data_IF_896948840614
#
_entry.id   IF_896948840614
#
_cell.length_a   1.000
_cell.length_b   1.000
_cell.length_c   1.000
_cell.angle_alpha   90.00
_cell.angle_beta   90.00
_cell.angle_gamma   90.00
#
_symmetry.space_group_name_H-M   'P 1'
#
loop_
_entity.id
_entity.type
_entity.pdbx_description
1 polymer ?
#
# COMPACT_ATOMS: atom_id res chain seq x y z
N UNK A 1 -22.03 8.48 -4.20
CA UNK A 1 -21.65 6.72 -4.84
C UNK A 1 -21.90 5.97 -5.75
N UNK A 2 -21.31 5.25 -6.57
CA UNK A 2 -21.28 4.83 -7.41
C UNK A 2 -21.66 3.75 -7.10
N UNK A 3 -23.12 3.44 -8.28
CA UNK A 3 -23.38 1.66 -7.63
C UNK A 3 -22.79 0.55 -8.29
N UNK A 4 -21.87 -0.41 -7.46
CA UNK A 4 -21.08 -1.54 -7.96
C UNK A 4 -20.70 -2.08 -9.42
N UNK A 5 -22.13 -2.00 -9.85
CA UNK A 5 -22.32 -2.62 -11.02
C UNK A 5 -21.50 -1.91 -12.22
N UNK A 6 -21.55 -0.41 -12.36
CA UNK A 6 -20.94 -0.28 -13.62
C UNK A 6 -19.41 -0.51 -13.44
N UNK A 7 -18.49 -0.33 -12.32
CA UNK A 7 -17.12 -0.78 -12.70
C UNK A 7 -16.79 -2.03 -13.04
N UNK A 8 -17.99 -3.25 -12.99
CA UNK A 8 -17.73 -4.70 -12.98
C UNK A 8 -17.87 -5.08 -14.68
N UNK A 9 -18.40 -3.94 -15.35
CA UNK A 9 -18.57 -4.37 -16.79
C UNK A 9 -17.09 -4.41 -17.81
N UNK A 10 -16.86 -6.03 -18.00
CA UNK A 10 -15.54 -5.87 -18.83
C UNK A 10 -14.19 -5.66 -18.19
N UNK A 11 -14.15 -6.06 -16.77
CA UNK A 11 -12.63 -5.73 -15.84
C UNK A 11 -11.91 -6.39 -16.74
N UNK A 12 -12.06 -7.39 -16.93
CA UNK A 12 -11.07 -8.55 -17.97
C UNK A 12 -10.38 -7.58 -19.02
N UNK A 13 -11.19 -6.98 -19.75
CA UNK A 13 -10.54 -5.94 -20.76
C UNK A 13 -9.34 -5.31 -20.50
N UNK A 14 -8.05 -5.01 -21.34
CA UNK A 14 -7.19 -3.79 -20.62
C UNK A 14 -8.22 -2.34 -20.65
N UNK A 15 -7.52 -1.53 -19.59
CA UNK A 15 -8.12 0.07 -19.67
C UNK A 15 -9.59 -0.17 -19.38
N UNK A 16 -10.36 -0.85 -19.08
CA UNK A 16 -11.50 -1.19 -17.69
C UNK A 16 -11.75 -0.03 -16.86
N UNK A 17 -12.67 0.68 -16.45
CA UNK A 17 -12.88 1.29 -16.04
C UNK A 17 -12.09 1.10 -14.49
N UNK A 18 -12.59 -0.20 -13.97
CA UNK A 18 -12.04 -0.09 -12.65
C UNK A 18 -10.39 -0.80 -13.02
N UNK A 19 -9.73 -1.15 -13.66
CA UNK A 19 -8.42 -1.00 -14.01
C UNK A 19 -7.83 0.29 -13.54
N UNK A 20 -8.69 0.96 -14.36
CA UNK A 20 -8.01 2.78 -14.30
C UNK A 20 -7.99 3.16 -12.34
N UNK A 21 -9.55 2.76 -12.36
CA UNK A 21 -9.57 3.30 -10.82
C UNK A 21 -8.56 2.42 -9.58
N UNK A 22 -8.29 1.05 -10.33
CA UNK A 22 -7.29 0.56 -9.58
C UNK A 22 -6.02 0.91 -9.19
N UNK A 23 -5.68 1.67 -10.80
CA UNK A 23 -4.14 1.90 -10.63
C UNK A 23 -4.24 3.59 -10.09
N UNK A 24 -5.33 4.36 -10.28
CA UNK A 24 -5.28 5.65 -9.33
C UNK A 24 -5.27 5.30 -7.64
N UNK A 25 -6.00 4.75 -7.21
CA UNK A 25 -5.41 4.06 -6.11
C UNK A 25 -4.51 3.77 -5.40
N UNK A 26 -4.27 2.25 -5.99
CA UNK A 26 -2.60 1.85 -5.35
C UNK A 26 -1.76 3.28 -5.42
N UNK A 27 -1.68 4.13 -6.35
CA UNK A 27 -0.40 5.29 -6.84
C UNK A 27 -0.91 6.11 -5.31
N UNK A 28 -1.96 6.31 -5.24
CA UNK A 28 -2.30 7.41 -3.94
C UNK A 28 -1.80 6.61 -3.10
N UNK A 29 -1.95 5.26 -3.11
CA UNK A 29 -1.39 4.44 -1.66
C UNK A 29 0.43 4.10 -1.59
N UNK A 30 0.76 4.16 -2.67
CA UNK A 30 2.24 4.48 -3.40
C UNK A 30 2.96 5.87 -2.76
N UNK A 31 1.99 6.92 -2.86
CA UNK A 31 2.93 8.31 -2.22
C UNK A 31 2.39 8.90 -0.96
N UNK A 32 1.28 8.27 -0.49
CA UNK A 32 0.98 8.50 0.80
C UNK A 32 0.57 10.17 0.88
N UNK A 33 1.23 10.52 1.77
CA UNK A 33 2.00 11.46 2.66
C UNK A 33 2.71 12.80 1.08
N UNK A 34 3.09 11.87 0.22
CA UNK A 34 3.50 12.84 -1.39
C UNK A 34 2.80 12.91 -2.25
N UNK A 35 1.36 12.21 -2.15
CA UNK A 35 0.55 12.30 -3.33
C UNK A 35 0.01 13.76 -3.26
N UNK A 36 0.03 14.47 -4.67
CA UNK A 36 -0.43 15.64 -4.81
C UNK A 36 -1.99 15.70 -5.00
N UNK A 37 -2.60 16.86 -3.80
CA UNK A 37 -3.92 16.58 -3.66
C UNK A 37 -4.91 17.04 -4.66
N UNK A 38 -4.20 17.94 -5.96
CA UNK A 38 -4.96 17.59 -7.12
C UNK A 38 -4.92 15.99 -7.80
N UNK A 39 -4.83 15.11 -7.55
CA UNK A 39 -5.49 13.92 -7.74
C UNK A 39 -6.31 13.17 -7.23
N UNK A 40 -6.85 13.66 -5.43
CA UNK A 40 -7.41 13.60 -5.09
C UNK A 40 -9.20 14.26 -4.83
N UNK A 41 -9.06 15.06 -6.00
CA UNK A 41 -10.20 16.14 -6.27
C UNK A 41 -11.51 15.17 -6.73
N UNK A 42 -12.80 15.57 -5.91
CA UNK A 42 -14.49 14.98 -7.15
C UNK A 42 -14.29 14.24 -7.36
N UNK A 43 -14.71 12.69 -7.09
CA UNK A 43 -15.05 11.73 -7.56
C UNK A 43 -16.84 12.12 -7.66
N UNK A 44 -17.57 12.83 -8.65
CA UNK A 44 -18.40 12.98 -9.04
C UNK A 44 -18.51 12.52 -10.61
N UNK A 45 -19.36 11.51 -10.90
CA UNK A 45 -19.60 10.74 -12.36
C UNK A 45 -19.48 11.38 -13.63
N UNK A 46 -19.91 13.16 -13.30
CA UNK A 46 -20.27 13.65 -14.71
C UNK A 46 -18.73 14.59 -14.77
N UNK A 47 -17.74 14.38 -14.40
CA UNK A 47 -16.53 14.51 -14.58
C UNK A 47 -15.40 14.18 -14.64
N UNK A 48 -15.53 12.54 -14.75
CA UNK A 48 -14.69 11.01 -15.54
C UNK A 48 -14.15 11.91 -16.64
N UNK A 49 -14.92 12.19 -17.96
CA UNK A 49 -14.24 12.86 -19.16
C UNK A 49 -13.16 13.95 -18.39
N UNK A 50 -13.37 14.74 -17.55
CA UNK A 50 -12.38 15.83 -17.38
C UNK A 50 -11.26 15.61 -16.37
N UNK A 51 -11.62 14.27 -15.87
CA UNK A 51 -10.26 13.64 -14.89
C UNK A 51 -9.32 13.23 -15.85
N UNK A 52 -9.53 12.57 -16.91
CA UNK A 52 -9.12 11.95 -18.01
C UNK A 52 -7.71 13.32 -18.33
N UNK A 53 -8.15 14.36 -18.62
CA UNK A 53 -7.44 15.00 -19.07
C UNK A 53 -6.23 16.05 -17.89
N UNK A 54 -6.80 16.23 -16.48
CA UNK A 54 -6.00 16.89 -15.61
C UNK A 54 -5.20 15.67 -14.81
N UNK A 55 -6.20 15.19 -13.95
CA UNK A 55 -5.39 13.54 -13.28
C UNK A 55 -4.89 12.79 -13.89
N UNK A 56 -4.89 12.13 -15.33
CA UNK A 56 -4.00 11.31 -16.05
C UNK A 56 -3.03 12.22 -16.23
N UNK A 57 -2.58 13.74 -16.81
CA UNK A 57 -1.33 14.62 -16.67
C UNK A 57 -0.10 14.46 -15.22
N UNK A 58 -1.03 14.53 -14.56
CA UNK A 58 -0.29 14.47 -13.18
C UNK A 58 0.00 13.36 -12.87
N UNK A 59 -0.88 12.20 -12.84
CA UNK A 59 -0.49 10.36 -12.42
C UNK A 59 1.11 10.25 -13.72
N UNK A 60 0.61 10.78 -15.00
CA UNK A 60 1.04 10.35 -16.28
C UNK A 60 3.10 10.96 -15.69
N UNK A 61 2.82 12.30 -14.97
CA UNK A 61 4.36 12.80 -14.87
C UNK A 61 4.37 12.38 -13.33
N UNK A 62 3.93 11.92 -12.41
CA UNK A 62 4.14 10.85 -11.44
C UNK A 62 4.00 9.23 -11.81
N UNK A 63 4.04 8.67 -12.50
CA UNK A 63 4.01 7.67 -13.46
C UNK A 63 5.21 7.38 -14.22
N UNK A 64 5.97 8.82 -14.51
CA UNK A 64 7.31 9.19 -14.67
C UNK A 64 8.22 8.44 -13.44
N UNK A 65 8.17 9.43 -12.33
CA UNK A 65 8.54 9.34 -11.22
C UNK A 65 8.85 7.78 -10.67
N UNK A 66 8.03 6.80 -11.30
CA UNK A 66 7.57 5.30 -10.71
C UNK A 66 8.70 4.67 -11.70
N UNK A 67 10.02 4.77 -11.42
CA UNK A 67 11.57 3.97 -11.73
C UNK A 67 11.38 2.61 -12.26
N UNK A 68 10.96 1.95 -11.51
CA UNK A 68 10.48 0.61 -12.09
C UNK A 68 8.80 0.31 -11.50
N UNK A 69 8.14 -0.09 -12.60
CA UNK A 69 6.36 -0.63 -12.43
C UNK A 69 5.72 -1.36 -13.03
N UNK A 70 5.54 -1.89 -11.72
CA UNK A 70 5.00 -3.69 -12.28
C UNK A 70 3.50 -3.60 -11.94
N UNK A 71 3.03 -2.43 -11.45
CA UNK A 71 1.93 -2.57 -11.28
C UNK A 71 0.95 -3.07 -12.12
N UNK A 72 0.50 -3.09 -13.98
CA UNK A 72 0.25 -3.89 -14.60
C UNK A 72 0.00 -5.41 -14.26
N UNK A 73 1.21 -5.94 -13.27
CA UNK A 73 1.42 -7.43 -12.96
C UNK A 73 0.63 -7.30 -11.42
N UNK A 74 0.43 -6.63 -10.69
CA UNK A 74 -0.24 -6.74 -9.44
C UNK A 74 -1.91 -6.54 -10.04
N UNK A 75 -2.51 -5.79 -10.80
CA UNK A 75 -3.64 -5.80 -11.86
C UNK A 75 -3.91 -6.72 -12.16
N UNK A 76 -3.03 -8.12 -12.83
CA UNK A 76 -3.48 -9.34 -13.90
C UNK A 76 -3.22 -10.23 -12.27
N UNK A 77 -2.89 -10.15 -11.55
CA UNK A 77 -2.44 -10.98 -10.18
C UNK A 77 -4.19 -11.05 -9.96
N UNK A 78 -4.57 -9.58 -9.30
CA UNK A 78 -5.87 -9.76 -8.25
C UNK A 78 -6.84 -9.93 -9.02
N UNK A 79 -7.19 -9.63 -10.43
CA UNK A 79 -8.38 -9.68 -11.28
C UNK A 79 -8.64 -11.40 -11.01
N UNK A 80 -7.94 -12.13 -11.15
CA UNK A 80 -7.66 -13.35 -11.34
C UNK A 80 -8.09 -14.21 -9.79
N UNK A 81 -8.23 -13.23 -8.91
CA UNK A 81 -8.55 -13.52 -7.03
C UNK A 81 -10.39 -14.26 -7.52
N UNK A 82 -10.40 -15.25 -6.53
CA UNK A 82 -11.50 -14.94 -6.60
C UNK A 82 -11.80 -15.35 -5.48
N UNK A 83 -13.06 -14.44 -4.28
CA UNK A 83 -13.25 -13.96 -2.96
C UNK A 83 -11.48 -13.97 -2.03
N UNK A 84 -10.48 -13.86 -2.92
CA UNK A 84 -9.01 -13.66 -2.34
C UNK A 84 -8.94 -12.81 -1.30
N UNK A 85 -8.14 -12.76 -0.20
CA UNK A 85 -7.79 -12.39 0.35
C UNK A 85 -6.36 -11.36 0.04
N UNK A 86 -6.52 -10.06 0.64
CA UNK A 86 -4.27 -9.30 0.52
C UNK A 86 -4.28 -8.71 1.43
N UNK A 87 -2.77 -9.11 1.63
CA UNK A 87 -2.26 -8.34 3.42
C UNK A 87 -1.53 -7.32 3.32
N UNK A 88 -2.03 -6.61 3.81
CA UNK A 88 -1.08 -5.47 4.08
C UNK A 88 0.00 -5.17 5.17
N UNK A 89 1.47 -4.84 4.63
CA UNK A 89 2.66 -4.93 5.77
C UNK A 89 2.48 -3.02 5.53
N UNK A 90 2.16 -2.89 6.85
CA UNK A 90 2.09 -1.09 6.73
C UNK A 90 3.26 -0.44 6.93
N UNK A 91 3.75 0.94 7.03
CA UNK A 91 4.51 1.91 7.03
C UNK A 91 3.87 2.39 8.20
N UNK A 92 3.94 3.67 8.02
CA UNK A 92 3.53 5.07 8.74
C UNK A 92 1.88 5.28 8.62
N UNK A 93 1.53 5.63 10.42
CA UNK A 93 0.35 6.15 10.75
C UNK A 93 -0.15 7.35 10.03
N UNK A 94 -1.26 8.41 10.26
CA UNK A 94 -1.60 9.34 9.93
C UNK A 94 -2.14 9.25 8.59
N UNK A 95 -1.93 10.27 7.14
CA UNK A 95 -2.08 9.79 6.31
C UNK A 95 -1.62 8.94 5.58
N UNK A 96 -0.66 8.50 5.21
CA UNK A 96 -0.48 7.27 4.62
C UNK A 96 -0.99 5.72 5.38
N UNK A 97 -1.35 5.92 6.76
CA UNK A 97 -2.77 4.64 6.91
C UNK A 97 -3.96 5.06 6.29
N UNK A 98 -3.79 6.23 6.25
CA UNK A 98 -5.59 6.97 6.05
C UNK A 98 -5.70 6.46 4.26
N UNK A 99 -4.75 6.32 3.39
CA UNK A 99 -4.52 5.91 2.03
C UNK A 99 -4.62 4.17 1.96
N UNK A 100 -3.81 4.20 3.03
CA UNK A 100 -4.03 2.27 3.16
C UNK A 100 -5.59 2.01 3.27
N UNK A 101 -6.02 2.55 4.28
CA UNK A 101 -7.63 1.99 4.41
C UNK A 101 -8.42 2.49 3.32
N UNK A 102 -8.04 3.35 2.75
CA UNK A 102 -8.92 4.03 1.59
C UNK A 102 -8.76 3.24 0.21
N UNK A 103 -7.47 2.38 0.03
CA UNK A 103 -7.43 1.47 -0.90
C UNK A 103 -7.35 0.26 -0.37
N UNK A 104 -7.58 -0.29 0.99
CA UNK A 104 -8.24 -1.92 0.83
C UNK A 104 -9.98 -1.59 0.91
N UNK A 105 -10.66 -0.33 1.29
CA UNK A 105 -11.84 -0.26 0.84
C UNK A 105 -12.20 0.06 -0.13
N UNK A 106 -11.54 0.66 -1.45
CA UNK A 106 -11.88 0.35 -2.40
C UNK A 106 -11.22 -1.15 -2.69
N UNK A 107 -10.38 -2.21 -2.63
CA UNK A 107 -10.44 -3.69 -3.15
C UNK A 107 -11.59 -4.52 -2.62
N UNK A 108 -12.05 -3.94 -1.23
CA UNK A 108 -13.36 -4.98 -0.98
C UNK A 108 -15.11 -4.37 -1.23
N UNK A 109 -14.93 -2.85 -1.87
CA UNK A 109 -16.13 -2.52 -1.89
C UNK A 109 -16.49 -2.55 -3.34
N UNK A 110 -15.65 -2.65 -4.67
CA UNK A 110 -15.63 -2.02 -5.60
C UNK A 110 -15.15 -3.18 -6.60
N UNK A 111 -14.17 -4.14 -6.06
CA UNK A 111 -13.25 -5.23 -6.65
C UNK A 111 -14.53 -6.61 -6.06
N UNK A 112 -14.39 -7.42 -7.50
CA UNK A 112 -15.43 -8.71 -7.49
C UNK A 112 -14.21 -9.95 -6.80
N UNK A 113 -13.04 -9.74 -7.00
CA UNK A 113 -12.20 -10.98 -6.27
C UNK A 113 -11.76 -10.40 -5.01
N UNK A 114 -11.94 -9.59 -3.87
CA UNK A 114 -11.10 -9.25 -3.18
C UNK A 114 -12.17 -9.36 -2.04
N UNK A 115 -12.65 -10.15 -0.69
CA UNK A 115 -12.91 -10.57 0.47
C UNK A 115 -12.43 -10.03 1.55
N UNK A 116 -11.82 -10.21 1.62
CA UNK A 116 -10.51 -9.63 3.08
C UNK A 116 -9.74 -9.13 2.49
N UNK A 117 -9.24 -7.63 3.61
CA UNK A 117 -7.91 -7.07 4.25
C UNK A 117 -7.50 -7.37 5.21
N UNK A 118 -6.01 -8.03 5.25
CA UNK A 118 -5.49 -8.19 6.47
C UNK A 118 -4.17 -7.26 6.10
N UNK A 119 -4.13 -6.36 7.77
CA UNK A 119 -3.14 -5.62 8.46
C UNK A 119 -2.38 -6.17 9.11
N UNK A 120 -1.19 -5.45 8.74
CA UNK A 120 0.32 -6.05 10.03
C UNK A 120 0.65 -4.47 10.38
N UNK A 121 0.39 -4.21 11.52
CA UNK A 121 1.04 -3.32 11.66
C UNK A 121 2.25 -3.65 12.84
N UNK A 122 3.02 -2.80 13.51
CA UNK A 122 4.04 -3.08 14.82
C UNK A 122 4.05 -3.26 15.77
N UNK A 123 4.31 -4.11 16.77
CA UNK A 123 3.85 -4.33 18.02
C UNK A 123 4.56 -3.53 19.21
N UNK A 124 5.72 -2.26 19.12
CA UNK A 124 6.00 -1.52 19.68
C UNK A 124 6.57 -0.62 18.96
N UNK A 125 6.46 0.95 19.42
CA UNK A 125 7.09 2.27 19.30
C UNK A 125 8.09 1.81 18.14
N UNK A 126 8.30 1.62 16.63
CA UNK A 126 9.22 1.64 15.90
C UNK A 126 9.36 2.74 14.91
N UNK A 127 10.44 2.99 14.34
CA UNK A 127 10.75 4.27 13.71
C UNK A 127 9.91 5.53 13.65
N UNK A 128 9.39 5.78 14.54
CA UNK A 128 9.01 6.97 15.12
C UNK A 128 6.91 7.08 14.66
N UNK A 129 6.97 6.85 13.35
CA UNK A 129 6.09 7.20 12.99
C UNK A 129 5.27 5.56 12.48
N UNK A 130 5.60 4.35 12.79
CA UNK A 130 5.16 3.30 12.63
C UNK A 130 3.76 2.92 13.20
N UNK A 131 3.04 2.55 12.24
CA UNK A 131 1.57 1.89 12.97
C UNK A 131 1.52 0.60 14.04
N UNK A 132 0.73 1.26 15.18
CA UNK A 132 0.66 -0.15 15.79
C UNK A 132 -1.02 -0.36 15.70
N UNK A 133 -1.50 -1.36 16.77
CA UNK A 133 -2.65 -2.17 16.49
C UNK A 133 -3.43 -0.53 17.05
N UNK A 134 -3.62 0.01 17.88
CA UNK A 134 -3.74 1.64 18.57
C UNK A 134 -4.33 2.79 17.57
N UNK A 135 -3.09 2.79 16.69
CA UNK A 135 -3.27 3.61 15.57
C UNK A 135 -4.41 3.74 14.84
N UNK A 136 -4.46 2.44 14.03
CA UNK A 136 -5.06 1.82 13.50
C UNK A 136 -6.81 1.60 13.80
N UNK A 137 -7.04 1.76 15.33
CA UNK A 137 -8.11 1.90 15.81
C UNK A 137 -8.71 3.73 15.84
N UNK A 138 -7.80 4.23 16.51
CA UNK A 138 -7.68 5.68 16.36
C UNK A 138 -7.79 6.12 15.35
N UNK A 139 -7.40 6.37 13.95
CA UNK A 139 -7.67 6.81 12.86
C UNK A 139 -8.55 6.93 12.47
N UNK A 140 -9.55 5.40 12.65
CA UNK A 140 -10.98 5.61 12.11
C UNK A 140 -11.35 6.16 13.29
N UNK A 141 -11.46 5.91 14.26
CA UNK A 141 -12.21 6.73 15.45
C UNK A 141 -11.73 8.28 15.48
N UNK A 142 -11.26 9.06 14.89
CA UNK A 142 -10.69 10.26 14.37
C UNK A 142 -11.71 10.59 13.39
N UNK A 143 -11.71 9.95 12.26
CA UNK A 143 -12.42 10.31 11.26
C UNK A 143 -14.31 10.43 11.75
N UNK A 144 -14.69 9.72 12.89
CA UNK A 144 -15.84 9.96 13.52
C UNK A 144 -15.83 11.43 14.33
N UNK A 145 -14.76 12.08 14.73
CA UNK A 145 -14.65 12.75 15.56
C UNK A 145 -14.49 14.08 14.56
N UNK A 146 -15.80 14.88 14.83
CA UNK A 146 -15.96 16.21 14.43
C UNK A 146 -14.88 17.71 14.90
N UNK A 147 -14.53 17.50 16.07
CA UNK A 147 -14.20 18.13 16.72
C UNK A 147 -12.63 18.33 16.28
N UNK A 148 -11.98 17.16 16.11
CA UNK A 148 -10.47 16.91 15.73
C UNK A 148 -10.01 17.31 14.51
N UNK A 149 -11.14 17.27 13.44
CA UNK A 149 -10.62 18.02 12.05
C UNK A 149 -10.91 19.56 12.19
N UNK A 150 -12.08 20.02 12.71
CA UNK A 150 -12.61 21.51 13.25
C UNK A 150 -11.58 22.20 13.60
N UNK A 151 -10.88 21.63 14.52
CA UNK A 151 -9.63 22.28 15.51
C UNK A 151 -8.39 22.87 14.55
N UNK A 152 -7.93 21.10 13.54
CA UNK A 152 -6.70 21.11 13.26
C UNK A 152 -6.93 22.04 11.63
N UNK A 153 -8.00 22.15 10.64
CA UNK A 153 -8.45 22.40 9.36
C UNK A 153 -7.81 23.66 9.06
N UNK A 154 -6.96 23.91 8.03
CA UNK A 154 -7.02 25.16 7.80
C UNK A 154 -7.64 26.19 6.88
N UNK A 155 -8.74 25.54 6.34
CA UNK A 155 -9.71 25.10 5.17
C UNK A 155 -11.26 24.79 6.37
N UNK A 156 -12.57 26.22 5.98
CA UNK A 156 -13.55 25.69 6.22
C UNK A 156 -13.87 24.49 6.09
N UNK A 157 -14.26 23.08 7.00
CA UNK A 157 -15.17 22.02 6.72
C UNK A 157 -16.82 22.87 6.09
N UNK A 158 -17.02 21.93 5.30
CA UNK A 158 -18.75 22.03 5.05
C UNK A 158 -18.93 20.45 5.87
N UNK A 159 -20.49 20.74 5.97
CA UNK A 159 -20.95 20.03 6.53
C UNK A 159 -20.94 18.68 5.87
N UNK A 160 -21.13 18.98 4.56
CA UNK A 160 -20.88 18.04 3.51
C UNK A 160 -19.12 17.23 3.89
N UNK A 161 -18.40 17.84 4.00
CA UNK A 161 -16.98 17.22 4.31
C UNK A 161 -17.18 16.19 5.26
N UNK A 162 -17.66 16.45 6.71
CA UNK A 162 -17.87 16.06 7.80
C UNK A 162 -18.68 14.23 7.80
N UNK A 163 -20.02 14.73 7.04
CA UNK A 163 -20.60 13.34 6.74
C UNK A 163 -19.70 12.67 5.90
N UNK A 164 -19.08 13.21 4.89
CA UNK A 164 -18.41 12.33 3.96
C UNK A 164 -17.06 11.23 5.64
N UNK A 165 -16.92 11.92 6.13
CA UNK A 165 -15.78 11.51 6.88
C UNK A 165 -16.52 10.37 7.67
N UNK A 166 -17.75 10.93 8.26
CA UNK A 166 -18.36 9.85 9.20
C UNK A 166 -18.92 8.62 8.53
N UNK A 167 -19.16 8.82 7.25
CA UNK A 167 -19.89 8.02 6.55
C UNK A 167 -18.68 6.76 6.16
N UNK A 168 -17.53 6.94 6.33
CA UNK A 168 -16.50 6.66 5.58
C UNK A 168 -16.02 5.75 7.13
N UNK A 169 -15.79 6.44 8.18
CA UNK A 169 -15.41 6.07 9.59
C UNK A 169 -16.62 4.72 10.29
N UNK A 170 -17.69 4.61 9.57
CA UNK A 170 -18.79 4.33 9.81
C UNK A 170 -19.02 2.81 8.83
N UNK A 171 -18.30 2.89 7.99
CA UNK A 171 -17.97 2.17 6.38
C UNK A 171 -17.31 0.75 7.18
N UNK A 172 -16.30 1.62 7.47
CA UNK A 172 -14.68 1.05 8.00
C UNK A 172 -14.90 0.23 9.38
N UNK A 173 -15.33 0.46 10.80
CA UNK A 173 -15.93 -0.01 11.53
C UNK A 173 -16.50 -1.24 10.87
N UNK A 174 -18.02 -1.09 10.18
CA UNK A 174 -18.48 -2.08 9.56
C UNK A 174 -17.55 -3.80 8.82
N UNK A 175 -16.62 -3.12 8.02
CA UNK A 175 -15.66 -3.89 7.86
C UNK A 175 -14.70 -4.62 8.77
N UNK A 176 -14.81 -4.31 9.75
CA UNK A 176 -14.12 -4.67 11.12
C UNK A 176 -15.02 -5.29 11.78
N UNK A 177 -16.23 -5.28 12.36
CA UNK A 177 -17.72 -5.59 12.55
C UNK A 177 -17.60 -7.31 11.79
N UNK A 178 -17.34 -7.31 10.44
CA UNK A 178 -17.65 -7.81 9.61
C UNK A 178 -16.67 -8.92 9.25
N UNK A 179 -14.84 -8.45 9.66
CA UNK A 179 -13.77 -9.91 9.55
C UNK A 179 -13.37 -9.39 8.32
N UNK A 180 -13.89 -8.59 7.38
CA UNK A 180 -13.31 -8.19 5.93
C UNK A 180 -11.81 -7.41 6.46
N UNK A 181 -12.30 -6.15 7.19
CA UNK A 181 -10.59 -5.49 7.52
C UNK A 181 -11.04 -6.24 8.91
N UNK A 182 -9.32 -6.54 8.76
CA UNK A 182 -8.72 -7.12 10.26
C UNK A 182 -7.38 -7.40 10.13
N UNK A 183 -6.75 -7.07 11.88
CA UNK A 183 -5.45 -7.14 11.81
C UNK A 183 -4.66 -7.97 12.29
N UNK A 184 -3.61 -8.55 11.78
CA UNK A 184 -2.92 -9.97 11.88
C UNK A 184 -2.96 -10.35 13.51
N UNK A 185 -2.96 -9.32 14.42
CA UNK A 185 -2.75 -9.07 15.91
C UNK A 185 -4.36 -8.80 16.19
N UNK A 186 -4.33 -9.14 17.48
CA UNK A 186 -5.66 -8.50 18.10
C UNK A 186 -5.51 -7.20 18.18
N UNK A 187 -7.13 -6.14 17.87
CA UNK A 187 -6.89 -5.12 18.39
C UNK A 187 -6.49 -4.16 19.42
N UNK A 188 -6.99 -5.16 20.55
CA UNK A 188 -6.54 -4.56 21.72
C UNK A 188 -4.91 -5.50 22.65
N UNK A 189 -4.40 -5.69 21.19
CA UNK A 189 -2.43 -5.93 21.81
C UNK A 189 -1.87 -4.74 22.78
N UNK A 190 -1.59 -4.88 23.78
CA UNK A 190 -1.12 -4.32 24.15
C UNK A 190 0.35 -3.74 23.95
N UNK A 191 0.83 -2.60 24.03
CA UNK A 191 2.10 -2.01 23.53
C UNK A 191 3.49 -3.17 24.41
N UNK A 192 3.87 -4.14 23.04
CA UNK A 192 4.67 -4.66 23.30
C UNK A 192 4.45 -6.06 22.97
N UNK A 193 3.16 -6.17 23.43
CA UNK A 193 2.80 -7.46 23.30
C UNK A 193 3.42 -8.59 22.33
N UNK A 194 3.53 -9.34 22.74
CA UNK A 194 4.18 -10.39 21.60
C UNK A 194 3.39 -11.69 21.12
N UNK A 195 3.27 -11.59 19.89
CA UNK A 195 1.91 -12.00 18.68
C UNK A 195 2.80 -13.13 18.51
N UNK A 196 2.78 -13.95 17.39
CA UNK A 196 3.00 -15.02 16.31
C UNK A 196 2.98 -14.35 15.41
N UNK A 197 2.35 -13.48 15.12
CA UNK A 197 2.06 -12.88 13.27
C UNK A 197 2.76 -11.71 13.92
N UNK A 198 2.66 -10.57 14.59
CA UNK A 198 3.37 -9.53 14.92
C UNK A 198 5.26 -8.91 15.21
N UNK A 199 5.48 -10.33 15.79
CA UNK A 199 6.76 -9.64 16.80
C UNK A 199 7.58 -10.12 15.71
N UNK A 200 7.97 -10.78 14.28
CA UNK A 200 8.58 -10.34 13.75
C UNK A 200 9.18 -9.24 12.77
N UNK A 201 7.98 -8.36 12.93
CA UNK A 201 8.43 -7.14 12.38
C UNK A 201 9.71 -6.03 13.04
N UNK A 202 9.10 -6.30 13.92
CA UNK A 202 9.66 -5.36 15.12
C UNK A 202 11.16 -6.06 15.92
N UNK A 203 11.80 -7.17 14.23
CA UNK A 203 12.95 -7.76 14.98
C UNK A 203 14.02 -6.76 14.14
N UNK A 204 15.22 -7.27 14.19
CA UNK A 204 16.31 -7.10 13.30
C UNK A 204 16.42 -8.38 11.93
N UNK A 205 15.94 -9.00 11.81
CA UNK A 205 16.01 -9.66 10.94
C UNK A 205 15.55 -9.43 9.46
N UNK A 206 16.30 -9.67 8.49
CA UNK A 206 15.41 -9.30 7.17
C UNK A 206 14.80 -10.29 6.64
N UNK A 207 13.73 -10.20 6.00
CA UNK A 207 12.31 -11.00 5.23
C UNK A 207 13.15 -12.05 4.32
N UNK A 208 14.47 -12.47 4.05
CA UNK A 208 14.78 -13.41 3.71
C UNK A 208 15.34 -14.47 4.38
N UNK A 209 15.52 -14.05 6.15
CA UNK A 209 15.32 -14.90 7.00
C UNK A 209 14.23 -15.55 8.16
N UNK A 210 12.77 -14.67 7.42
CA UNK A 210 11.44 -14.71 7.63
C UNK A 210 11.50 -16.16 7.63
N UNK A 211 11.41 -16.96 6.48
CA UNK A 211 11.41 -18.50 6.70
C UNK A 211 11.95 -19.33 7.32
N UNK A 212 13.22 -18.77 8.21
CA UNK A 212 13.58 -19.85 9.27
C UNK A 212 13.20 -19.13 10.15
N UNK A 213 13.22 -18.11 10.41
CA UNK A 213 12.85 -17.27 12.06
C UNK A 213 11.42 -17.08 12.23
N UNK A 214 10.68 -17.37 11.66
CA UNK A 214 9.10 -16.90 11.33
C UNK A 214 8.50 -17.86 10.37
N UNK A 215 8.46 -18.99 10.53
CA UNK A 215 8.05 -20.10 9.58
C UNK A 215 6.43 -19.85 9.52
N UNK A 216 5.85 -19.80 10.59
CA UNK A 216 4.21 -19.97 10.91
C UNK A 216 3.84 -18.86 10.11
N UNK A 217 4.54 -16.98 9.96
CA UNK A 217 4.16 -16.23 9.74
C UNK A 217 4.24 -16.22 7.65
N UNK A 218 5.17 -16.74 7.53
CA UNK A 218 5.24 -17.23 5.95
C UNK A 218 4.02 -17.86 5.19
N UNK A 219 3.86 -18.93 6.02
CA UNK A 219 2.35 -19.87 6.28
C UNK A 219 1.25 -19.30 5.92
N UNK A 220 0.64 -18.20 7.38
CA UNK A 220 0.04 -17.16 6.98
C UNK A 220 -0.27 -16.66 5.62
N UNK A 221 1.44 -15.75 5.60
CA UNK A 221 1.29 -14.64 4.15
C UNK A 221 1.10 -16.03 2.74
N UNK A 222 1.11 -17.14 2.84
CA UNK A 222 1.40 -17.89 1.56
C UNK A 222 0.02 -18.29 1.62
N UNK A 223 -1.22 -17.78 2.27
CA UNK A 223 -2.72 -17.95 2.19
C UNK A 223 -3.24 -16.72 1.28
N UNK A 224 -2.44 -15.54 1.49
CA UNK A 224 -2.97 -14.23 0.94
C UNK A 224 -2.83 -14.45 -0.28
N UNK A 225 -3.56 -14.27 -1.56
CA UNK A 225 -3.53 -13.86 -2.72
C UNK A 225 -2.42 -13.03 -3.18
N UNK A 226 -2.14 -11.94 -2.40
CA UNK A 226 -1.32 -10.77 -2.78
C UNK A 226 -0.86 -10.17 -1.30
N UNK A 227 0.51 -10.10 -0.84
CA UNK A 227 1.14 -9.06 0.39
C UNK A 227 1.55 -7.80 -0.17
N UNK A 228 1.27 -6.77 0.41
CA UNK A 228 1.38 -5.44 -0.06
C UNK A 228 2.08 -5.39 0.76
N UNK A 229 3.52 -4.50 0.21
CA UNK A 229 4.45 -4.00 1.56
C UNK A 229 5.16 -2.28 1.07
N UNK A 230 4.70 -1.83 2.15
CA UNK A 230 4.55 -0.16 2.21
C UNK A 230 5.44 0.44 2.75
N UNK A 231 6.08 1.65 2.09
CA UNK A 231 7.07 2.31 2.35
C UNK A 231 8.90 1.63 2.52
N UNK A 232 10.05 2.46 2.56
CA UNK A 232 11.26 2.52 2.65
C UNK A 232 12.13 1.44 3.36
N UNK A 233 11.08 1.61 4.80
CA UNK A 233 11.78 0.18 6.00
C UNK A 233 11.76 -1.33 5.51
N UNK A 234 10.47 -1.27 5.05
CA UNK A 234 9.90 -2.84 4.30
C UNK A 234 10.67 -3.22 3.28
N UNK A 235 11.04 -2.16 2.50
CA UNK A 235 12.06 -2.49 0.76
C UNK A 235 13.30 -2.87 1.80
N UNK A 236 14.12 -2.05 2.47
CA UNK A 236 15.01 -2.51 3.09
C UNK A 236 15.66 -4.08 4.19
N UNK A 237 14.55 -4.21 5.23
CA UNK A 237 14.18 -5.15 5.44
C UNK A 237 13.97 -6.61 3.98
N UNK A 238 14.11 -5.81 3.14
CA UNK A 238 13.35 -6.48 1.61
C UNK A 238 14.30 -6.62 0.43
N UNK A 239 14.52 -5.93 0.48
CA UNK A 239 15.35 -5.53 -0.94
C UNK A 239 16.55 -6.06 -1.27
N UNK A 240 17.32 -6.37 -0.11
CA UNK A 240 18.49 -6.80 0.26
C UNK A 240 18.96 -7.29 1.66
N UNK A 241 19.74 -8.16 1.14
CA UNK A 241 20.16 -9.40 2.51
C UNK A 241 21.16 -8.07 3.35
N UNK A 242 19.77 -7.86 4.15
CA UNK A 242 20.27 -6.81 5.53
C UNK A 242 20.75 -5.83 4.94
N UNK A 243 20.02 -4.90 4.16
CA UNK A 243 20.43 -3.35 3.84
C UNK A 243 21.64 -2.81 3.03
N UNK A 244 22.27 -4.30 2.20
CA UNK A 244 23.76 -4.43 1.67
C UNK A 244 23.48 -3.56 0.60
N UNK A 245 25.35 -3.33 -0.43
CA UNK A 245 24.52 -2.16 -1.22
C UNK A 245 25.22 -3.67 -2.60
N UNK A 246 24.07 -3.53 -2.78
CA UNK A 246 23.83 -4.35 -4.58
C UNK A 246 23.99 -3.34 -5.78
N UNK A 247 24.62 -4.24 -6.86
CA UNK A 247 24.00 -3.68 -7.88
C UNK A 247 22.58 -3.44 -8.02
N UNK A 248 22.67 -2.30 -8.44
CA UNK A 248 21.11 -1.91 -9.07
C UNK A 248 20.35 -2.39 -9.87
N UNK A 249 20.99 -3.25 -10.58
CA UNK A 249 20.60 -4.02 -11.80
C UNK A 249 20.43 -5.37 -11.64
N UNK A 250 20.66 -5.99 -9.94
CA UNK A 250 20.28 -7.36 -9.56
C UNK A 250 18.93 -7.49 -9.51
N UNK A 251 18.55 -8.42 -9.86
CA UNK A 251 17.21 -8.72 -10.50
C UNK A 251 16.35 -9.27 -9.23
N UNK A 252 14.59 -8.75 -8.91
CA UNK A 252 14.43 -8.09 -7.70
C UNK A 252 13.80 -9.67 -7.25
N UNK A 253 13.95 -10.80 -7.92
CA UNK A 253 13.65 -12.23 -7.16
C UNK A 253 15.05 -12.58 -6.67
N UNK A 254 16.44 -12.50 -7.46
CA UNK A 254 17.58 -12.53 -6.19
C UNK A 254 17.39 -11.70 -4.90
N UNK A 255 17.09 -10.20 -4.93
CA UNK A 255 17.14 -9.51 -3.58
C UNK A 255 16.13 -10.29 -2.83
N UNK A 256 15.13 -11.03 -2.97
CA UNK A 256 14.42 -11.77 -2.32
C UNK A 256 14.47 -13.18 -1.26
N UNK A 257 15.77 -13.52 -2.39
CA UNK A 257 16.55 -15.11 -1.54
C UNK A 257 15.58 -15.88 -1.44
N UNK A 258 15.67 -16.49 0.33
CA UNK A 258 14.81 -17.76 0.37
C UNK A 258 13.43 -17.26 0.34
N UNK A 259 12.88 -16.42 0.53
CA UNK A 259 11.66 -15.70 -0.01
C UNK A 259 10.86 -16.01 -1.08
N UNK A 260 11.78 -15.45 -1.98
CA UNK A 260 11.47 -15.35 -3.63
C UNK A 260 10.96 -16.69 -3.85
N UNK A 261 9.27 -16.60 -4.41
CA UNK A 261 8.60 -17.69 -4.90
C UNK A 261 7.56 -18.49 -3.91
N UNK A 262 7.80 -17.88 -2.35
CA UNK A 262 6.96 -18.47 -1.21
C UNK A 262 5.85 -17.79 -1.31
N UNK A 263 5.50 -16.69 -1.51
CA UNK A 263 4.20 -15.56 -1.04
C UNK A 263 4.65 -14.53 -2.41
N UNK A 264 2.88 -14.33 -3.02
CA UNK A 264 2.77 -13.42 -3.68
C UNK A 264 2.91 -11.99 -3.08
N UNK A 265 3.46 -11.41 -4.00
CA UNK A 265 4.00 -9.97 -3.20
C UNK A 265 4.16 -8.39 -4.17
N UNK A 266 3.68 -7.67 -3.81
CA UNK A 266 4.50 -6.03 -3.91
C UNK A 266 5.28 -5.58 -3.13
N UNK A 267 5.97 -4.61 -3.23
CA UNK A 267 6.49 -3.74 -3.06
C UNK A 267 5.98 -1.60 -3.77
N UNK A 268 5.53 -1.31 -2.37
CA UNK A 268 5.22 0.15 -2.85
C UNK A 268 6.51 0.68 -2.04
N UNK A 269 7.11 1.24 -2.90
CA UNK A 269 7.86 2.33 -1.79
C UNK A 269 8.68 3.42 -2.78
N UNK A 270 8.91 4.57 -1.93
CA UNK A 270 9.24 6.15 -2.20
C UNK A 270 11.01 5.57 -1.85
N UNK A 271 11.34 6.07 -2.33
CA UNK A 271 13.10 6.10 -2.27
C UNK A 271 13.52 7.00 -1.45
N UNK A 272 14.04 6.24 0.03
CA UNK A 272 14.55 7.61 0.96
C UNK A 272 15.89 6.57 1.60
N UNK A 273 16.39 5.59 0.50
CA UNK A 273 17.61 5.11 0.85
C UNK A 273 18.42 4.57 -0.08
N UNK A 274 19.52 4.81 -0.22
CA UNK A 274 20.99 4.17 -1.09
C UNK A 274 20.46 2.86 -2.01
N UNK A 275 19.66 2.32 -1.23
CA UNK A 275 19.59 0.98 -1.43
C UNK A 275 18.73 0.64 -2.55
N UNK A 276 18.86 -0.39 -3.63
CA UNK A 276 17.74 -0.41 -4.91
C UNK A 276 17.90 -1.62 -5.79
N UNK A 277 17.02 -2.16 -5.88
CA UNK A 277 17.36 -3.26 -6.89
C UNK A 277 16.47 -3.66 -8.11
N UNK A 278 16.57 -4.26 -9.27
CA UNK A 278 15.71 -4.74 -10.35
C UNK A 278 15.49 -3.26 -11.26
N UNK A 279 16.65 -2.33 -11.13
CA UNK A 279 16.54 -1.44 -12.03
C UNK A 279 16.99 -1.67 -13.68
N UNK A 280 16.50 -1.05 -14.41
CA UNK A 280 16.97 -1.43 -16.14
C UNK A 280 18.52 -1.25 -15.77
N UNK A 281 19.08 -1.67 -16.68
CA UNK A 281 20.81 -0.86 -17.29
C UNK A 281 20.70 0.46 -17.79
N UNK A 282 21.38 1.26 -17.20
CA UNK A 282 21.54 2.69 -17.97
C UNK A 282 20.86 4.03 -16.86
N UNK A 283 19.72 3.41 -16.21
CA UNK A 283 18.55 4.27 -15.57
C UNK A 283 19.44 4.75 -14.34
N UNK A 284 20.35 4.18 -13.57
CA UNK A 284 21.11 4.70 -12.61
C UNK A 284 22.31 5.46 -12.79
N UNK A 285 23.05 5.52 -14.26
CA UNK A 285 23.83 6.02 -14.68
C UNK A 285 23.44 7.63 -15.35
N UNK A 286 22.61 7.59 -16.13
CA UNK A 286 21.13 8.87 -16.36
C UNK A 286 20.69 9.52 -14.91
N UNK A 287 20.21 8.90 -13.69
CA UNK A 287 20.50 9.98 -12.77
C UNK A 287 20.91 9.92 -11.62
N UNK A 288 22.25 9.54 -11.78
CA UNK A 288 22.98 10.33 -11.01
C UNK A 288 23.92 11.21 -12.03
N UNK A 289 23.87 11.19 -12.99
CA UNK A 289 24.03 12.89 -13.85
C UNK A 289 22.84 13.78 -13.35
N UNK A 290 21.40 13.23 -13.46
CA UNK A 290 20.23 14.81 -13.83
C UNK A 290 20.05 14.81 -12.25
N UNK A 291 20.02 14.03 -10.61
CA UNK A 291 19.31 14.03 -10.08
C UNK A 291 20.24 13.60 -8.68
N UNK A 292 21.24 13.52 -8.56
CA UNK A 292 22.16 12.94 -7.65
C UNK A 292 21.39 12.48 -6.06
N UNK A 293 20.19 13.28 -5.73
CA UNK A 293 19.61 12.78 -4.60
C UNK A 293 18.46 11.61 -4.94
N UNK A 294 18.27 10.86 -6.34
CA UNK A 294 17.06 10.36 -6.70
C UNK A 294 17.15 9.42 -5.45
N UNK A 295 18.26 8.66 -5.20
CA UNK A 295 17.67 7.35 -4.16
C UNK A 295 17.16 7.79 -2.39
N UNK A 296 17.24 9.12 -2.01
CA UNK A 296 16.96 9.57 -1.09
C UNK A 296 16.06 10.53 -0.94
N UNK A 297 15.53 10.78 -1.99
CA UNK A 297 15.06 12.45 -2.07
C UNK A 297 13.25 12.49 -2.16
N UNK A 298 12.84 10.72 -1.66
CA UNK A 298 11.78 10.71 -1.64
C UNK A 298 10.69 10.94 -2.83
N UNK A 299 11.10 11.73 -3.94
CA UNK A 299 10.79 11.96 -5.25
C UNK A 299 10.24 10.63 -6.21
N UNK A 300 11.34 10.06 -6.26
CA UNK A 300 10.90 8.59 -6.45
C UNK A 300 10.87 7.83 -5.90
N UNK A 301 9.71 6.45 -6.99
CA UNK A 301 9.15 5.64 -6.49
C UNK A 301 9.93 3.96 -7.13
N UNK A 302 9.50 3.04 -6.37
CA UNK A 302 10.07 1.93 -7.25
C UNK A 302 8.35 0.74 -6.60
N UNK A 303 7.82 0.23 -7.86
CA UNK A 303 7.03 -0.44 -7.88
C UNK A 303 7.68 -1.87 -8.28
N UNK A 304 7.66 -3.00 -6.97
CA UNK A 304 8.26 -4.45 -7.81
C UNK A 304 7.46 -5.71 -6.79
N UNK A 305 6.91 -6.42 -8.27
CA UNK A 305 6.00 -7.40 -7.97
C UNK A 305 6.80 -8.75 -8.13
N UNK A 306 6.52 -9.64 -7.37
CA UNK A 306 7.28 -11.02 -7.03
C UNK A 306 5.67 -11.97 -7.19
N UNK A 307 5.71 -12.95 -8.13
CA UNK A 307 4.47 -14.48 -7.86
C UNK A 307 4.93 -15.19 -6.89
N UNK A 308 3.78 -15.73 -6.25
CA UNK A 308 4.77 -16.98 -5.87
C UNK A 308 4.52 -18.04 -7.10
N UNK A 309 5.11 -19.42 -6.87
CA UNK A 309 5.65 -20.38 -7.75
C UNK A 309 4.83 -21.48 -6.96
N UNK A 310 4.42 -22.29 -7.86
CA UNK A 310 3.23 -22.79 -7.70
C UNK A 310 4.36 -24.47 -7.83
#
# INVERSE_FOLDING_TARGET
>A
MIESKDLHEGFEQPGSALEIAFMEMIQADLWGNATDLSLLVDLKYEDLQKLQAVGAKAQAEQAKMILRNDLPKVWDCLKRMKDGRVDIVLDNAGFELYTDLIFADFLISSTPFVSEVVFHPKNIPWFVSDVLPYDFTWAIDSLADTTFFKSHSKVPLTDDDVAHLGSLAKRWRGHLDSGRFRLSVPLDTPLGGDTPLGSFWTTQYAYQDMPAAAPHLVDELAKSGLVVFKGDLNYRKRVLIGDAKWPTTTSFEKALGPLAGKITLVSLRTNKADTIAGLPEGVEAELDTKAPDWRVSGKYAVVSFSPKRE
#
